data_IF_721618906569
#
_entry.id   IF_721618906569
#
_cell.length_a   1.000
_cell.length_b   1.000
_cell.length_c   1.000
_cell.angle_alpha   90.00
_cell.angle_beta   90.00
_cell.angle_gamma   90.00
#
_symmetry.space_group_name_H-M   'P 1'
#
loop_
_entity.id
_entity.type
_entity.pdbx_description
1 polymer ?
#
# COMPACT_ATOMS: atom_id res chain seq x y z
N UNK A 1 29.98 12.16 -13.33
CA UNK A 1 30.38 10.98 -13.25
C UNK A 1 30.65 9.96 -12.65
N UNK A 2 31.63 10.50 -11.38
CA UNK A 2 32.13 10.11 -10.24
C UNK A 2 31.44 9.40 -9.20
N UNK A 3 30.40 10.31 -8.59
CA UNK A 3 29.79 10.16 -7.46
C UNK A 3 28.50 8.52 -7.89
N UNK A 4 28.07 8.29 -9.21
CA UNK A 4 27.30 7.46 -9.66
C UNK A 4 28.48 6.00 -9.66
N UNK A 5 29.55 6.06 -10.02
CA UNK A 5 30.39 5.05 -9.90
C UNK A 5 30.60 4.17 -8.18
N UNK A 6 30.39 5.12 -7.45
CA UNK A 6 30.54 5.09 -5.83
C UNK A 6 29.22 4.41 -5.27
N UNK A 7 28.49 4.85 -5.59
CA UNK A 7 27.55 4.76 -5.23
C UNK A 7 26.50 2.98 -6.40
N UNK A 8 27.03 2.82 -7.18
CA UNK A 8 27.33 1.52 -7.80
C UNK A 8 28.00 0.64 -7.32
N UNK A 9 28.91 0.76 -7.32
CA UNK A 9 29.98 -0.01 -5.98
C UNK A 9 29.78 -0.70 -5.01
N UNK A 10 29.14 0.51 -4.37
CA UNK A 10 28.36 0.02 -2.69
C UNK A 10 27.62 -0.93 -3.19
N UNK A 11 26.24 -1.05 -3.99
CA UNK A 11 25.30 -1.56 -4.12
C UNK A 11 25.67 -2.79 -4.86
N UNK A 12 26.92 -3.34 -5.38
CA UNK A 12 27.55 -4.40 -5.67
C UNK A 12 28.12 -5.09 -5.28
N UNK A 13 28.83 -4.42 -4.00
CA UNK A 13 29.65 -5.23 -2.74
C UNK A 13 30.92 -5.49 -3.43
N UNK A 14 31.02 -7.18 -2.62
CA UNK A 14 32.14 -7.84 -3.32
C UNK A 14 31.95 -8.53 -4.72
N UNK A 15 30.64 -8.74 -4.76
CA UNK A 15 30.02 -9.71 -5.85
C UNK A 15 29.98 -8.56 -7.05
N UNK A 16 30.80 -8.56 -7.91
CA UNK A 16 31.36 -7.34 -8.93
C UNK A 16 29.75 -8.18 -9.97
N UNK A 17 29.39 -9.28 -10.36
CA UNK A 17 28.78 -9.79 -11.57
C UNK A 17 27.49 -9.02 -11.08
N UNK A 18 26.55 -8.46 -10.08
CA UNK A 18 25.59 -7.73 -10.04
C UNK A 18 25.31 -6.40 -10.89
N UNK A 19 26.50 -5.86 -10.79
CA UNK A 19 26.39 -4.94 -11.70
C UNK A 19 25.30 -4.55 -13.05
N UNK A 20 25.43 -4.93 -13.70
CA UNK A 20 24.46 -5.09 -14.61
C UNK A 20 23.08 -4.93 -14.26
N UNK A 21 22.69 -5.79 -13.26
CA UNK A 21 21.17 -5.45 -12.33
C UNK A 21 21.30 -4.15 -11.70
N UNK A 22 21.80 -3.42 -10.95
CA UNK A 22 21.98 -2.23 -10.45
C UNK A 22 22.61 -1.11 -11.34
N UNK A 23 23.04 -0.85 -12.40
CA UNK A 23 23.52 -0.13 -13.11
C UNK A 23 22.20 0.76 -13.81
N UNK A 24 21.13 0.29 -14.36
CA UNK A 24 20.20 0.51 -14.55
C UNK A 24 19.51 1.42 -13.78
N UNK A 25 19.34 0.89 -12.22
CA UNK A 25 18.54 1.68 -11.31
C UNK A 25 19.21 2.86 -10.54
N UNK A 26 20.68 2.77 -11.01
CA UNK A 26 21.39 4.26 -10.27
C UNK A 26 21.12 4.92 -10.69
N UNK A 27 21.56 4.72 -12.33
CA UNK A 27 21.63 5.51 -13.96
C UNK A 27 20.51 6.30 -13.59
N UNK A 28 19.28 5.36 -13.33
CA UNK A 28 18.19 6.27 -13.37
C UNK A 28 17.75 7.31 -12.03
N UNK A 29 17.94 6.80 -10.86
CA UNK A 29 18.06 7.52 -10.01
C UNK A 29 19.31 9.04 -10.04
N UNK A 30 20.13 8.79 -10.93
CA UNK A 30 20.99 9.78 -11.21
C UNK A 30 20.17 11.10 -11.70
N UNK A 31 19.28 10.45 -12.70
CA UNK A 31 18.93 11.38 -13.78
C UNK A 31 17.57 12.13 -13.73
N UNK A 32 16.95 11.53 -12.61
CA UNK A 32 16.25 12.10 -11.85
C UNK A 32 16.45 13.02 -10.51
N UNK A 33 17.17 13.08 -9.95
CA UNK A 33 17.89 14.32 -8.98
C UNK A 33 18.42 15.09 -9.30
N UNK A 34 17.85 16.02 -8.66
CA UNK A 34 18.62 17.98 -9.22
C UNK A 34 20.12 17.68 -8.76
N UNK A 35 20.34 18.30 -9.52
CA UNK A 35 22.52 18.58 -9.18
C UNK A 35 22.12 20.11 -8.61
N UNK A 36 23.23 19.77 -7.25
CA UNK A 36 23.43 21.50 -7.04
C UNK A 36 23.86 22.50 -7.93
N UNK A 37 24.76 22.21 -8.94
CA UNK A 37 25.33 22.99 -9.76
C UNK A 37 24.51 23.70 -10.57
N UNK A 38 23.55 23.02 -10.99
CA UNK A 38 22.61 23.50 -11.56
C UNK A 38 21.37 23.56 -11.22
N UNK A 39 20.54 23.37 -10.26
CA UNK A 39 19.25 23.27 -9.71
C UNK A 39 18.14 22.33 -10.16
N UNK A 40 18.47 21.91 -11.65
CA UNK A 40 17.66 20.97 -12.22
C UNK A 40 18.21 19.79 -12.22
N UNK A 41 17.42 19.19 -12.37
CA UNK A 41 17.62 17.01 -12.97
C UNK A 41 18.17 17.31 -14.34
N UNK A 42 18.89 16.44 -14.74
CA UNK A 42 19.28 15.63 -16.01
C UNK A 42 18.03 15.77 -16.78
N UNK A 43 17.12 15.03 -16.20
CA UNK A 43 15.56 14.74 -16.89
C UNK A 43 15.24 16.22 -16.99
N UNK A 44 14.86 17.18 -16.38
CA UNK A 44 14.05 18.47 -16.10
C UNK A 44 14.92 18.87 -17.59
N UNK A 45 16.27 18.88 -17.73
CA UNK A 45 16.98 19.95 -18.19
C UNK A 45 17.17 19.55 -19.50
N UNK A 46 16.70 17.45 -19.91
CA UNK A 46 16.28 17.77 -21.54
C UNK A 46 15.06 17.49 -21.63
N UNK A 47 14.02 17.73 -21.33
CA UNK A 47 12.52 17.08 -21.40
C UNK A 47 11.83 19.10 -20.92
N UNK A 48 12.38 19.85 -20.48
CA UNK A 48 11.51 20.52 -19.66
C UNK A 48 10.77 20.57 -18.55
N UNK A 49 10.62 19.27 -18.12
CA UNK A 49 9.51 18.76 -17.44
C UNK A 49 9.99 18.20 -16.17
N UNK A 50 9.37 18.04 -15.24
CA UNK A 50 9.43 17.33 -13.57
C UNK A 50 9.12 15.68 -13.93
N UNK A 51 10.56 15.06 -13.41
CA UNK A 51 9.92 13.69 -13.11
C UNK A 51 9.28 13.16 -11.91
N UNK A 52 7.80 12.46 -12.43
CA UNK A 52 7.10 11.98 -11.65
C UNK A 52 7.32 10.62 -11.76
N UNK A 53 7.75 9.56 -10.99
CA UNK A 53 7.27 8.10 -10.63
C UNK A 53 6.36 7.71 -10.21
N UNK A 54 6.04 7.07 -10.42
CA UNK A 54 4.33 6.14 -9.55
C UNK A 54 4.97 5.78 -8.16
N UNK A 55 6.57 5.93 -8.02
CA UNK A 55 6.79 4.96 -6.61
C UNK A 55 6.83 7.07 -5.73
N UNK A 56 7.03 8.01 -6.80
CA UNK A 56 6.56 9.35 -6.22
C UNK A 56 5.82 9.80 -5.70
N UNK A 57 4.62 8.87 -6.11
CA UNK A 57 2.84 9.76 -6.23
C UNK A 57 2.49 8.20 -4.86
N UNK A 58 3.41 7.30 -4.97
CA UNK A 58 2.52 6.26 -3.95
C UNK A 58 3.37 6.71 -2.50
N UNK A 59 2.86 7.50 -1.69
CA UNK A 59 3.30 8.40 -0.17
C UNK A 59 3.95 7.27 0.99
N UNK A 60 3.19 6.27 0.59
CA UNK A 60 3.69 4.81 1.45
C UNK A 60 5.32 4.32 1.06
N UNK A 61 5.59 4.40 0.16
CA UNK A 61 6.90 3.92 -0.16
C UNK A 61 7.53 5.27 -0.51
N UNK A 62 7.62 6.17 -0.19
CA UNK A 62 8.12 7.60 -0.32
C UNK A 62 8.48 7.75 1.99
N UNK A 63 7.48 7.27 2.61
CA UNK A 63 7.49 7.23 3.93
C UNK A 63 8.46 6.32 4.47
N UNK A 64 8.39 4.95 4.09
CA UNK A 64 9.42 3.90 4.41
C UNK A 64 10.92 4.25 4.42
N UNK A 65 11.49 5.26 3.24
CA UNK A 65 12.83 5.56 3.04
C UNK A 65 13.30 6.93 4.39
N UNK A 66 14.11 6.49 5.57
CA UNK A 66 14.63 7.09 6.47
C UNK A 66 15.43 8.62 5.27
N UNK A 67 14.67 8.87 4.39
CA UNK A 67 15.35 10.81 3.74
C UNK A 67 16.20 11.50 4.67
N UNK A 68 15.78 11.54 6.13
CA UNK A 68 16.78 12.40 7.15
C UNK A 68 17.81 12.22 7.26
N UNK A 69 18.11 11.00 7.41
CA UNK A 69 19.52 9.88 7.82
C UNK A 69 20.28 10.10 6.59
N UNK A 70 19.86 10.99 5.25
CA UNK A 70 20.40 10.52 3.83
C UNK A 70 21.65 12.29 3.95
N UNK A 71 22.52 12.08 4.05
CA UNK A 71 23.63 13.48 4.02
C UNK A 71 24.19 13.15 2.66
N UNK A 72 24.25 12.55 1.65
CA UNK A 72 25.48 12.31 0.94
C UNK A 72 25.01 11.83 0.02
N UNK A 73 24.97 12.53 -1.52
CA UNK A 73 24.73 11.92 -2.73
C UNK A 73 24.63 10.64 -3.48
N UNK A 74 25.79 9.73 -2.85
CA UNK A 74 26.13 8.48 -2.86
C UNK A 74 24.89 7.90 -2.55
N UNK A 75 24.78 8.17 -0.56
CA UNK A 75 23.72 7.48 -0.25
C UNK A 75 22.44 7.96 -0.67
N UNK A 76 21.92 9.26 -0.99
CA UNK A 76 20.86 9.16 -1.78
C UNK A 76 20.56 8.77 -2.97
N UNK A 77 21.60 8.25 -3.93
CA UNK A 77 21.16 7.15 -5.03
C UNK A 77 21.31 6.17 -4.94
N UNK A 78 21.53 5.24 -3.44
CA UNK A 78 21.40 3.92 -3.35
C UNK A 78 20.13 3.96 -2.62
N UNK A 79 19.51 4.40 -1.89
CA UNK A 79 18.31 4.80 -1.60
C UNK A 79 17.46 4.80 -2.25
N UNK A 80 17.51 5.12 -2.97
CA UNK A 80 16.14 5.24 -4.26
C UNK A 80 16.73 4.06 -5.10
N UNK A 81 17.56 3.67 -5.52
CA UNK A 81 17.86 2.71 -6.43
C UNK A 81 17.40 1.27 -5.49
N UNK A 82 17.34 1.37 -4.02
CA UNK A 82 16.45 0.17 -3.15
C UNK A 82 15.41 0.37 -3.40
N UNK A 83 14.80 1.62 -3.38
CA UNK A 83 13.28 1.60 -3.21
C UNK A 83 12.50 1.69 -4.58
N UNK A 84 13.63 1.63 -5.58
CA UNK A 84 13.04 1.16 -7.20
C UNK A 84 13.07 -0.34 -6.99
N UNK A 85 14.17 -0.86 -6.65
CA UNK A 85 14.24 -2.55 -6.73
C UNK A 85 13.27 -3.34 -6.00
N UNK A 86 12.77 -2.23 -4.88
CA UNK A 86 11.91 -2.79 -3.93
C UNK A 86 10.70 -2.77 -3.85
N UNK A 87 10.23 -1.86 -4.40
CA UNK A 87 8.51 -1.71 -5.04
C UNK A 87 7.21 -2.43 -4.73
N UNK A 88 8.18 -3.81 -5.03
CA UNK A 88 6.95 -4.67 -4.51
C UNK A 88 6.93 -5.17 -3.61
N UNK A 89 8.19 -5.58 -3.01
CA UNK A 89 7.90 -5.92 -1.32
C UNK A 89 7.57 -4.61 -0.78
N UNK A 90 8.12 -3.24 -0.87
CA UNK A 90 7.69 -2.31 0.30
C UNK A 90 6.29 -2.42 0.32
N UNK A 91 5.44 -2.26 -1.04
CA UNK A 91 3.67 -2.23 -1.17
C UNK A 91 2.97 -3.84 -0.12
N UNK A 92 4.10 -4.91 -0.46
CA UNK A 92 3.20 -6.04 0.32
C UNK A 92 3.49 -6.02 1.86
N UNK A 93 4.69 -5.64 2.14
CA UNK A 93 4.81 -5.00 3.74
C UNK A 93 3.72 -4.27 4.37
N UNK A 94 3.73 -2.98 3.66
CA UNK A 94 2.61 -2.19 3.85
C UNK A 94 1.28 -2.67 4.05
N UNK A 95 1.17 -3.23 3.31
CA UNK A 95 -0.56 -4.06 2.76
C UNK A 95 -0.69 -5.01 4.13
N UNK A 96 0.48 -5.19 4.66
CA UNK A 96 0.33 -6.32 6.02
C UNK A 96 0.42 -5.66 7.47
N UNK A 97 1.14 -4.76 7.29
CA UNK A 97 1.07 -3.42 8.83
C UNK A 97 -0.58 -3.05 8.30
N UNK A 98 -1.02 -2.64 7.47
CA UNK A 98 -2.35 -2.44 7.37
C UNK A 98 -3.41 -3.21 8.20
N UNK A 99 -3.05 -4.41 7.14
CA UNK A 99 -4.39 -5.53 7.99
C UNK A 99 -4.04 -5.36 9.77
N UNK A 100 -2.73 -5.41 10.04
CA UNK A 100 -2.55 -5.67 11.32
C UNK A 100 -3.20 -4.85 12.36
N UNK A 101 -2.84 -3.62 12.00
CA UNK A 101 -3.67 -2.42 12.31
C UNK A 101 -5.00 -2.21 12.20
N UNK A 102 -5.56 -2.64 11.29
CA UNK A 102 -7.48 -2.94 11.30
C UNK A 102 -7.69 -4.19 11.85
N UNK A 103 -6.84 -5.10 12.30
CA UNK A 103 -7.37 -6.13 13.11
C UNK A 103 -7.19 -5.51 14.86
N UNK A 104 -5.87 -4.59 15.53
CA UNK A 104 -5.85 -4.24 16.25
C UNK A 104 -7.00 -3.21 17.00
N UNK A 105 -6.97 -2.43 15.91
CA UNK A 105 -8.31 -1.44 15.90
C UNK A 105 -9.11 -1.76 16.19
N UNK A 106 -9.64 -3.52 15.37
CA UNK A 106 -10.89 -4.12 15.74
C UNK A 106 -10.90 -4.46 16.87
N UNK A 107 -10.07 -5.49 17.24
CA UNK A 107 -9.71 -5.53 19.14
C UNK A 107 -9.93 -4.62 20.19
N UNK A 108 -9.56 -3.47 19.72
CA UNK A 108 -9.16 -2.32 20.90
C UNK A 108 -10.70 -1.75 20.42
N UNK A 109 -12.07 -1.92 19.30
CA UNK A 109 -13.09 -1.38 19.81
C UNK A 109 -13.83 -2.76 20.20
N UNK A 110 -13.50 -3.62 20.22
CA UNK A 110 -14.65 -4.75 20.23
C UNK A 110 -14.37 -4.59 22.07
N UNK A 111 -12.87 -4.90 22.87
CA UNK A 111 -12.93 -4.59 24.26
C UNK A 111 -13.24 -3.47 24.95
N UNK A 112 -13.07 -1.84 23.96
CA UNK A 112 -14.03 -0.93 24.61
C UNK A 112 -15.41 -1.13 24.44
N UNK A 113 -16.24 -1.44 23.09
CA UNK A 113 -17.57 -1.40 23.08
C UNK A 113 -17.89 -2.44 24.05
N UNK A 114 -17.40 -3.86 23.97
CA UNK A 114 -17.94 -4.96 25.12
C UNK A 114 -19.21 -5.04 26.47
N UNK A 115 -18.92 -2.85 26.47
CA UNK A 115 -20.19 -2.63 27.19
C UNK A 115 -21.12 -2.43 27.11
N UNK A 116 -21.36 -1.98 25.81
CA UNK A 116 -22.20 -1.36 24.47
C UNK A 116 -23.04 -2.08 23.62
N UNK A 117 -22.22 -3.46 23.81
CA UNK A 117 -22.36 -4.19 22.42
C UNK A 117 -23.83 -4.87 23.25
N UNK A 118 -24.88 -5.56 22.60
CA UNK A 118 -26.02 -5.93 23.20
C UNK A 118 -25.28 -7.74 23.66
N UNK A 119 -26.12 -7.96 24.67
CA UNK A 119 -25.68 -9.21 24.73
C UNK A 119 -26.46 -10.48 23.76
N UNK A 120 -25.40 -11.66 23.47
CA UNK A 120 -26.19 -12.39 22.13
C UNK A 120 -27.90 -12.58 23.11
N UNK A 121 -28.94 -12.65 22.11
CA UNK A 121 -30.07 -12.92 22.14
C UNK A 121 -30.28 -14.72 22.72
N UNK A 122 -30.52 -14.89 23.56
CA UNK A 122 -31.11 -15.81 24.75
C UNK A 122 -31.64 -16.73 23.11
N UNK A 123 -31.20 -17.88 23.10
CA UNK A 123 -31.34 -19.24 21.93
C UNK A 123 -32.61 -19.31 22.13
N UNK A 124 -33.88 -19.31 23.13
CA UNK A 124 -35.20 -19.04 22.64
C UNK A 124 -35.64 -18.14 22.02
N UNK A 125 -35.29 -16.83 22.21
CA UNK A 125 -35.61 -15.64 21.51
C UNK A 125 -34.95 -15.28 20.12
N UNK A 126 -33.77 -16.12 20.23
CA UNK A 126 -32.76 -16.33 18.75
C UNK A 126 -33.84 -17.00 17.74
N UNK A 127 -34.49 -18.27 18.36
CA UNK A 127 -35.38 -18.88 17.21
C UNK A 127 -36.82 -18.44 17.43
N UNK A 128 -37.13 -17.98 18.05
CA UNK A 128 -38.52 -16.81 18.00
C UNK A 128 -38.53 -15.79 16.97
N UNK A 129 -37.26 -15.24 16.76
CA UNK A 129 -36.85 -14.21 15.99
C UNK A 129 -36.42 -15.17 14.07
N UNK A 130 -36.01 -16.06 14.51
CA UNK A 130 -35.87 -16.67 13.09
C UNK A 130 -37.16 -17.29 12.53
N UNK A 131 -37.97 -17.76 13.02
CA UNK A 131 -39.23 -18.17 13.11
C UNK A 131 -39.67 -17.31 12.64
N UNK A 132 -40.01 -16.09 13.23
CA UNK A 132 -40.90 -14.99 12.73
C UNK A 132 -40.31 -14.39 11.59
N UNK A 133 -39.05 -14.45 11.00
CA UNK A 133 -38.36 -13.95 9.93
C UNK A 133 -38.46 -14.81 8.67
N UNK A 134 -38.71 -16.28 8.80
CA UNK A 134 -39.20 -17.01 8.08
C UNK A 134 -40.85 -17.15 7.74
N UNK A 135 -41.55 -16.98 8.45
CA UNK A 135 -42.79 -16.83 8.58
C UNK A 135 -43.71 -16.03 7.58
N UNK A 136 -42.55 -14.41 7.85
CA UNK A 136 -42.77 -13.21 6.90
C UNK A 136 -42.65 -13.67 5.83
N UNK A 137 -41.29 -14.31 5.79
CA UNK A 137 -40.77 -14.46 4.42
C UNK A 137 -41.94 -15.58 3.50
N UNK A 138 -41.99 -16.59 3.99
CA UNK A 138 -43.15 -17.17 3.40
C UNK A 138 -44.50 -16.60 3.23
N UNK A 139 -45.10 -16.08 3.75
CA UNK A 139 -46.07 -14.92 3.71
C UNK A 139 -45.89 -13.95 2.48
N UNK A 140 -44.98 -13.20 2.22
CA UNK A 140 -44.79 -12.33 1.08
C UNK A 140 -44.32 -13.60 0.04
N UNK A 141 -44.09 -14.56 -0.08
CA UNK A 141 -43.75 -15.34 -1.33
C UNK A 141 -45.31 -15.82 -1.41
N UNK A 142 -46.31 -16.11 -0.93
CA UNK A 142 -47.77 -16.92 -0.41
C UNK A 142 -47.94 -15.80 -1.41
N UNK A 143 -48.18 -14.19 -0.78
CA UNK A 143 -48.99 -13.16 -1.24
C UNK A 143 -48.64 -12.91 -3.21
N UNK A 144 -47.24 -12.81 -3.40
CA UNK A 144 -47.04 -12.74 -4.66
C UNK A 144 -47.69 -13.93 -5.75
N UNK A 145 -47.64 -14.90 -4.85
CA UNK A 145 -48.13 -16.43 -6.03
C UNK A 145 -49.75 -16.22 -6.00
N UNK A 146 -50.06 -15.53 -5.14
CA UNK A 146 -51.54 -15.06 -5.35
C UNK A 146 -51.90 -14.51 -6.37
N UNK A 147 -51.12 -12.92 -5.95
CA UNK A 147 -51.07 -11.98 -7.27
C UNK A 147 -51.15 -12.08 -8.41
N UNK A 148 -50.43 -13.06 -8.88
CA UNK A 148 -49.80 -13.79 -9.76
C UNK A 148 -51.12 -14.93 -10.75
N UNK A 149 -51.34 -15.28 -9.71
CA UNK A 149 -52.79 -16.30 -9.95
C UNK A 149 -54.03 -15.51 -10.42
N UNK A 150 -54.56 -14.24 -9.64
CA UNK A 150 -55.65 -12.92 -10.15
C UNK A 150 -55.19 -12.34 -11.01
N UNK A 151 -53.74 -12.62 -11.73
CA UNK A 151 -53.34 -11.79 -13.54
C UNK A 151 -53.43 -12.05 -14.58
N UNK A 152 -54.25 -13.24 -14.61
CA UNK A 152 -54.68 -13.57 -16.12
C UNK A 152 -56.55 -13.40 -16.12
#
# INVERSE_FOLDING_TARGET
MVKRGHALRKMCGENGGKWKRYLPLVTLADRIYTKRTTGFSPFEHQFGKLTVLPIDIETKTFLEVGWHKISTTEKLLQARAKQQKGKKTMRRKEAEKLKKLGEDSMKYWDTIMAHQLRSPLDPVDGNQLGNTIQNQMEWTLQSNKTIKEWTI
#
